data_IF_475282700329
#
_entry.id   IF_475282700329
#
_cell.length_a   1.000
_cell.length_b   1.000
_cell.length_c   1.000
_cell.angle_alpha   90.00
_cell.angle_beta   90.00
_cell.angle_gamma   90.00
#
_symmetry.space_group_name_H-M   'P 1'
#
loop_
_entity.id
_entity.type
_entity.pdbx_description
1 polymer ?
#
# COMPACT_ATOMS: atom_id res chain seq x y z
N UNK A 1 45.33 67.56 -29.04
CA UNK A 1 46.06 67.78 -30.36
C UNK A 1 45.19 68.01 -31.43
N UNK A 2 45.47 68.96 -32.09
CA UNK A 2 44.16 70.02 -33.22
C UNK A 2 43.29 69.27 -33.66
N UNK A 3 42.49 70.35 -33.92
CA UNK A 3 40.92 70.16 -34.46
C UNK A 3 40.85 70.90 -35.93
N UNK A 4 40.39 70.42 -36.59
CA UNK A 4 39.54 71.23 -37.88
C UNK A 4 40.44 71.15 -39.18
N UNK A 5 39.74 71.43 -40.08
CA UNK A 5 38.93 71.56 -40.80
C UNK A 5 38.85 70.88 -42.49
N UNK A 6 37.67 71.33 -43.33
CA UNK A 6 37.52 70.33 -44.18
C UNK A 6 37.51 70.98 -45.82
N UNK A 7 36.73 69.50 -46.69
CA UNK A 7 36.74 70.11 -48.04
C UNK A 7 35.63 69.79 -48.26
N UNK A 8 34.51 70.57 -49.15
CA UNK A 8 33.72 70.33 -49.53
C UNK A 8 34.21 70.97 -50.79
N UNK A 9 32.72 70.19 -51.98
CA UNK A 9 32.58 71.19 -53.73
C UNK A 9 33.50 69.83 -54.44
N UNK A 10 33.84 69.75 -55.58
CA UNK A 10 32.29 69.23 -56.45
C UNK A 10 32.75 68.98 -57.89
N UNK A 11 32.24 68.29 -58.57
CA UNK A 11 30.90 68.96 -60.11
C UNK A 11 30.71 67.90 -60.30
N UNK A 12 29.36 67.79 -60.59
CA UNK A 12 29.05 67.43 -61.99
C UNK A 12 29.58 66.79 -62.93
N UNK A 13 28.85 65.29 -63.21
CA UNK A 13 28.24 65.18 -64.87
C UNK A 13 27.10 63.95 -64.98
N UNK A 14 26.31 64.21 -65.65
CA UNK A 14 24.37 64.02 -65.92
C UNK A 14 25.12 62.85 -67.45
N UNK A 15 24.49 61.73 -67.27
CA UNK A 15 23.81 60.95 -68.57
C UNK A 15 23.67 59.70 -68.15
N UNK A 16 22.26 59.00 -67.84
CA UNK A 16 21.67 58.82 -68.66
C UNK A 16 21.53 57.30 -69.20
N UNK A 17 20.44 56.25 -68.82
CA UNK A 17 20.85 54.67 -69.63
C UNK A 17 20.43 53.72 -68.62
N UNK A 18 19.20 53.69 -67.91
CA UNK A 18 18.88 52.43 -68.63
C UNK A 18 18.74 51.20 -67.59
N UNK A 19 18.15 50.34 -66.93
CA UNK A 19 16.75 50.31 -66.44
C UNK A 19 16.57 48.96 -65.69
N UNK A 20 15.95 49.16 -64.52
CA UNK A 20 15.35 47.87 -63.54
C UNK A 20 16.71 47.18 -63.01
N UNK A 21 16.69 47.28 -61.86
CA UNK A 21 17.26 46.71 -60.76
C UNK A 21 16.20 46.70 -59.38
N UNK A 22 15.31 45.85 -59.55
CA UNK A 22 14.45 45.60 -58.14
C UNK A 22 15.24 45.17 -56.85
N UNK A 23 15.78 45.99 -56.40
CA UNK A 23 16.01 45.61 -55.25
C UNK A 23 15.18 44.54 -54.50
N UNK A 24 14.82 43.81 -53.97
CA UNK A 24 13.90 43.26 -52.70
C UNK A 24 15.33 42.97 -51.72
N UNK A 25 14.85 43.72 -50.48
CA UNK A 25 15.11 43.50 -49.47
C UNK A 25 14.42 42.42 -49.09
N UNK A 26 15.56 41.48 -49.00
CA UNK A 26 14.58 40.07 -48.08
C UNK A 26 15.05 40.19 -46.74
N UNK A 27 13.69 40.51 -46.22
CA UNK A 27 13.40 40.18 -45.12
C UNK A 27 13.52 39.09 -44.58
N UNK A 28 14.62 38.04 -43.71
CA UNK A 28 14.82 36.96 -43.72
C UNK A 28 14.22 36.92 -42.10
N UNK A 29 12.44 36.42 -42.55
CA UNK A 29 12.03 35.42 -41.28
C UNK A 29 12.96 34.59 -40.72
N UNK A 30 13.21 34.18 -39.61
CA UNK A 30 13.87 33.09 -39.26
C UNK A 30 12.22 32.41 -38.66
N UNK A 31 11.22 31.42 -39.27
CA UNK A 31 10.63 30.41 -38.90
C UNK A 31 11.31 29.54 -38.35
N UNK A 32 11.39 29.74 -37.21
CA UNK A 32 11.89 28.77 -35.83
C UNK A 32 11.04 27.75 -36.42
N UNK A 33 11.31 26.24 -37.11
CA UNK A 33 10.51 25.28 -36.80
C UNK A 33 10.56 24.75 -35.51
N UNK A 34 9.55 25.01 -34.77
CA UNK A 34 9.46 23.92 -33.80
C UNK A 34 8.98 22.77 -34.27
N UNK A 35 9.68 21.92 -34.70
CA UNK A 35 9.02 20.17 -34.98
C UNK A 35 8.36 19.90 -33.44
N UNK A 36 7.41 19.34 -33.12
CA UNK A 36 6.85 18.71 -32.36
C UNK A 36 8.04 17.18 -32.00
N UNK A 37 8.25 17.43 -30.70
CA UNK A 37 8.88 17.03 -30.20
C UNK A 37 7.84 15.05 -30.22
N UNK A 38 8.13 14.26 -31.07
CA UNK A 38 7.50 13.23 -31.46
C UNK A 38 8.17 12.43 -30.69
N UNK A 39 7.68 12.12 -28.50
CA UNK A 39 8.25 11.41 -27.94
C UNK A 39 7.57 9.60 -28.13
N UNK A 40 9.19 9.25 -28.92
CA UNK A 40 8.57 7.59 -29.50
C UNK A 40 7.93 6.92 -28.04
N UNK A 41 7.23 6.13 -27.62
CA UNK A 41 7.48 5.58 -26.48
C UNK A 41 7.86 4.42 -26.46
N UNK A 42 9.15 4.64 -25.41
CA UNK A 42 9.73 3.41 -25.36
C UNK A 42 9.43 1.85 -25.20
N UNK A 43 9.56 0.78 -26.60
CA UNK A 43 8.31 -0.09 -26.44
C UNK A 43 8.73 -1.02 -25.37
N UNK A 44 9.56 -1.21 -24.36
CA UNK A 44 10.12 -1.75 -23.23
C UNK A 44 10.26 -1.67 -21.44
N UNK A 45 9.64 0.12 -21.76
CA UNK A 45 9.60 0.28 -20.51
C UNK A 45 8.27 -0.12 -19.60
N UNK A 46 8.64 -0.24 -18.12
CA UNK A 46 7.23 -0.79 -17.45
C UNK A 46 6.24 0.18 -17.88
N UNK A 47 4.77 -0.81 -18.39
CA UNK A 47 3.79 0.71 -17.81
C UNK A 47 3.50 0.23 -16.64
N UNK A 48 3.58 1.65 -15.49
CA UNK A 48 3.15 1.65 -14.62
C UNK A 48 1.94 1.95 -15.16
N UNK A 49 1.21 1.17 -14.67
CA UNK A 49 -0.22 2.22 -14.11
C UNK A 49 0.09 2.80 -12.88
N UNK A 50 0.08 3.93 -12.88
CA UNK A 50 -0.25 4.75 -11.43
C UNK A 50 -1.33 3.93 -10.47
N UNK A 51 -1.12 3.72 -8.73
CA UNK A 51 -1.95 3.52 -8.01
C UNK A 51 -3.08 4.71 -8.47
N UNK A 52 -4.29 5.06 -8.18
CA UNK A 52 -5.06 5.50 -8.32
C UNK A 52 -6.18 5.20 -6.82
N UNK A 53 -6.80 6.06 -6.84
CA UNK A 53 -7.75 6.22 -5.78
C UNK A 53 -8.51 5.03 -5.51
N UNK A 54 -8.89 3.92 -6.95
CA UNK A 54 -9.42 2.72 -6.78
C UNK A 54 -8.67 1.81 -6.71
N UNK A 55 -7.31 1.68 -6.90
CA UNK A 55 -6.34 0.50 -6.82
C UNK A 55 -5.81 0.73 -5.26
N UNK A 56 -5.56 1.61 -5.07
CA UNK A 56 -4.64 1.78 -3.42
C UNK A 56 -5.45 1.42 -2.43
N UNK A 57 -6.87 1.43 -2.36
CA UNK A 57 -7.57 1.25 -1.42
C UNK A 57 -7.20 -0.47 -0.79
N UNK A 58 -7.72 -0.80 0.51
CA UNK A 58 -7.38 -2.25 0.90
C UNK A 58 -6.01 -2.22 1.84
N UNK A 59 -5.54 -3.62 2.76
CA UNK A 59 -4.36 -3.77 2.78
C UNK A 59 -3.21 -4.65 1.93
N UNK A 60 -2.38 -4.03 2.67
CA UNK A 60 -1.05 -4.38 2.03
C UNK A 60 0.27 -5.00 2.98
N UNK A 61 0.92 -5.44 2.57
CA UNK A 61 1.57 -6.11 3.71
C UNK A 61 3.04 -5.98 2.88
N UNK A 62 4.07 -6.36 3.74
CA UNK A 62 5.60 -7.05 3.19
C UNK A 62 5.36 -8.38 3.38
N UNK A 63 6.06 -9.15 2.24
CA UNK A 63 6.38 -10.70 1.87
C UNK A 63 7.28 -11.46 3.22
N UNK A 64 8.25 -10.81 3.95
CA UNK A 64 9.13 -11.03 4.94
C UNK A 64 8.09 -11.05 6.27
N UNK A 65 8.15 -12.13 7.35
CA UNK A 65 8.14 -12.78 8.61
C UNK A 65 8.52 -11.94 9.49
N UNK A 66 8.26 -11.70 10.66
CA UNK A 66 8.70 -10.80 11.88
C UNK A 66 8.64 -11.73 12.67
N UNK A 67 9.88 -11.07 13.84
CA UNK A 67 9.66 -11.84 15.41
C UNK A 67 8.21 -10.53 16.23
N UNK A 68 7.79 -9.34 15.07
CA UNK A 68 7.25 -8.52 15.73
C UNK A 68 5.76 -9.23 16.50
N UNK A 69 4.93 -8.47 17.46
CA UNK A 69 3.46 -8.94 18.25
C UNK A 69 2.39 -9.37 17.13
N UNK A 70 2.47 -8.26 15.61
CA UNK A 70 1.76 -8.40 14.47
C UNK A 70 2.74 -8.19 13.41
N UNK A 71 1.57 -8.67 11.89
CA UNK A 71 2.60 -8.48 10.76
C UNK A 71 2.27 -6.99 10.68
N UNK A 72 3.59 -6.41 10.30
CA UNK A 72 3.69 -5.01 9.54
C UNK A 72 2.53 -4.91 8.51
N UNK A 73 1.93 -3.36 8.35
CA UNK A 73 0.83 -3.22 7.40
C UNK A 73 0.53 -2.05 6.84
N UNK A 74 0.13 -1.74 5.84
CA UNK A 74 -0.91 -0.43 5.66
C UNK A 74 -2.25 -1.01 4.82
N UNK A 75 -3.28 0.17 5.39
CA UNK A 75 -4.99 -0.05 4.87
C UNK A 75 -5.22 1.46 4.20
N UNK A 76 -4.77 1.64 2.94
CA UNK A 76 -5.54 2.57 2.33
C UNK A 76 -7.54 2.10 2.72
N UNK A 77 -8.00 3.21 3.00
CA UNK A 77 -10.23 3.50 3.23
C UNK A 77 -10.37 4.51 1.72
N UNK A 78 -11.27 3.90 1.32
CA UNK A 78 -11.84 4.76 0.36
C UNK A 78 -11.81 6.08 0.53
N UNK A 79 -12.15 6.49 1.74
CA UNK A 79 -12.43 7.83 2.46
C UNK A 79 -11.11 8.54 2.31
N UNK A 80 -9.99 8.02 2.07
CA UNK A 80 -9.07 8.79 2.57
C UNK A 80 -8.11 9.31 3.41
N UNK A 81 -8.46 7.95 4.11
CA UNK A 81 -7.19 7.59 5.74
C UNK A 81 -6.88 6.56 5.36
N UNK A 82 -6.11 6.58 6.37
CA UNK A 82 -5.25 5.16 6.34
C UNK A 82 -4.38 4.75 8.03
N UNK A 83 -4.52 3.69 8.05
CA UNK A 83 -3.92 2.79 9.09
C UNK A 83 -2.72 2.13 8.87
N UNK A 84 -1.84 1.60 9.77
CA UNK A 84 -0.63 1.27 9.69
C UNK A 84 -0.09 0.82 10.93
N UNK A 85 0.59 -0.36 10.85
CA UNK A 85 1.57 -1.05 11.44
C UNK A 85 3.12 -1.29 11.44
N UNK A 86 4.30 -1.10 12.37
CA UNK A 86 5.30 -1.86 11.89
C UNK A 86 5.23 -3.15 12.81
N UNK A 87 4.28 -3.76 13.07
CA UNK A 87 4.05 -4.77 14.32
C UNK A 87 4.11 -4.77 15.47
N UNK A 88 4.29 -3.72 16.18
CA UNK A 88 4.28 -3.19 17.18
C UNK A 88 3.45 -1.40 17.57
N UNK A 89 3.74 -0.69 17.14
CA UNK A 89 3.16 0.93 16.77
C UNK A 89 1.99 0.95 15.89
N UNK A 90 1.45 1.47 16.00
CA UNK A 90 0.44 1.92 14.88
C UNK A 90 0.27 3.58 14.47
N UNK A 91 0.17 3.49 13.19
CA UNK A 91 -0.16 5.21 12.90
C UNK A 91 -1.44 4.96 11.81
N UNK A 92 -1.88 6.36 11.65
CA UNK A 92 -2.70 6.95 10.97
C UNK A 92 -2.76 8.06 10.53
N UNK A 93 -3.53 8.25 9.54
CA UNK A 93 -3.38 9.58 9.00
C UNK A 93 -4.24 9.80 7.24
N UNK A 94 -4.25 10.49 6.79
CA UNK A 94 -4.59 10.77 5.21
C UNK A 94 -4.02 10.85 4.08
N UNK A 95 -4.37 10.25 2.97
CA UNK A 95 -3.88 10.23 1.74
C UNK A 95 -4.48 10.83 0.55
N UNK A 96 -3.98 10.85 0.10
CA UNK A 96 -4.31 11.57 -1.44
C UNK A 96 -3.54 11.20 -2.32
N UNK A 97 -3.66 11.07 -3.76
CA UNK A 97 -3.07 10.63 -5.44
C UNK A 97 -3.55 10.97 -6.24
N UNK A 98 -2.85 11.89 -6.99
CA UNK A 98 -2.60 12.30 -8.39
C UNK A 98 -3.00 11.39 -9.39
N UNK A 99 -3.17 12.13 -10.55
CA UNK A 99 -3.38 11.10 -11.86
C UNK A 99 -1.92 10.93 -12.13
N UNK A 100 -1.03 11.00 -11.57
CA UNK A 100 0.55 10.98 -11.86
C UNK A 100 0.82 10.17 -10.95
N UNK A 101 0.29 9.40 -10.03
CA UNK A 101 0.28 8.34 -9.23
C UNK A 101 1.43 9.26 -7.91
N UNK A 102 1.53 10.60 -7.60
CA UNK A 102 1.86 11.15 -6.67
C UNK A 102 1.24 11.33 -5.24
N UNK A 103 2.25 10.75 -3.88
CA UNK A 103 1.17 10.51 -3.06
C UNK A 103 1.25 11.47 -2.08
N UNK A 104 0.28 12.02 -1.72
CA UNK A 104 0.60 12.76 -0.68
C UNK A 104 0.01 11.94 0.82
N UNK A 105 1.00 11.98 2.25
CA UNK A 105 -0.40 11.60 3.28
C UNK A 105 0.73 12.65 4.40
N UNK A 106 -0.38 12.13 5.54
CA UNK A 106 -0.23 13.09 6.71
C UNK A 106 -0.01 11.33 7.51
N UNK A 107 0.23 11.65 8.86
CA UNK A 107 0.66 11.21 9.98
C UNK A 107 -0.08 11.35 10.84
N UNK A 108 -0.78 11.10 12.62
CA UNK A 108 -0.89 11.30 13.66
C UNK A 108 0.80 11.25 14.31
N UNK A 109 0.50 11.56 15.80
CA UNK A 109 1.61 10.90 16.32
C UNK A 109 1.68 9.17 16.18
N UNK A 110 3.20 8.80 16.67
CA UNK A 110 3.05 7.22 16.73
C UNK A 110 3.81 7.03 18.04
N UNK A 111 3.62 6.08 18.77
CA UNK A 111 4.22 5.77 19.93
C UNK A 111 5.72 4.84 19.22
N UNK A 112 6.97 4.96 19.95
CA UNK A 112 7.93 4.68 19.36
C UNK A 112 8.38 3.19 19.64
N UNK A 113 8.15 2.23 20.30
CA UNK A 113 8.43 0.98 20.79
C UNK A 113 9.36 0.24 19.56
N UNK A 114 10.44 -0.11 20.22
CA UNK A 114 11.37 -1.09 19.25
C UNK A 114 10.88 -2.46 19.29
N UNK A 115 10.59 -2.96 17.55
CA UNK A 115 10.32 -4.01 17.58
C UNK A 115 10.95 -4.25 16.35
N UNK A 116 11.25 -6.01 16.06
CA UNK A 116 11.83 -6.32 14.81
C UNK A 116 10.34 -6.53 13.98
N UNK A 117 10.51 -5.27 13.26
CA UNK A 117 9.66 -5.08 12.15
C UNK A 117 9.35 -4.08 10.81
N UNK A 118 8.79 -4.32 9.88
CA UNK A 118 9.32 -3.23 8.50
C UNK A 118 8.45 -2.27 9.48
N UNK A 119 9.32 -0.82 8.99
CA UNK A 119 8.77 0.76 9.56
C UNK A 119 7.86 1.18 8.31
N UNK A 120 6.44 0.38 8.01
CA UNK A 120 5.79 1.21 7.09
C UNK A 120 4.97 2.29 7.21
N UNK A 121 4.62 2.29 8.52
CA UNK A 121 4.13 4.21 8.43
C UNK A 121 5.18 4.94 7.76
N UNK A 122 6.35 5.07 8.44
CA UNK A 122 7.59 5.84 8.47
C UNK A 122 7.59 5.76 6.75
N UNK A 123 7.71 4.52 6.20
CA UNK A 123 7.95 4.64 4.43
C UNK A 123 7.21 4.82 3.71
N UNK A 124 5.49 5.62 4.72
CA UNK A 124 4.59 5.67 3.97
C UNK A 124 4.54 7.13 3.88
N UNK A 125 5.09 8.11 4.71
CA UNK A 125 5.37 9.27 5.40
C UNK A 125 6.28 10.00 4.48
N UNK A 126 7.65 8.96 4.42
CA UNK A 126 8.90 9.35 3.62
C UNK A 126 8.12 9.33 1.78
N UNK A 127 7.06 8.20 1.29
CA UNK A 127 6.68 8.03 0.15
C UNK A 127 5.78 9.09 -1.06
N UNK A 128 6.56 9.41 -1.73
CA UNK A 128 6.39 10.91 -2.72
C UNK A 128 5.70 9.90 -3.79
N UNK A 129 5.39 8.92 -4.67
CA UNK A 129 4.70 8.04 -5.25
C UNK A 129 4.28 6.71 -4.76
N UNK A 130 3.54 5.98 -5.47
CA UNK A 130 3.45 4.23 -5.20
C UNK A 130 3.15 4.06 -6.79
N UNK A 131 3.75 3.11 -7.09
CA UNK A 131 3.55 2.31 -8.92
C UNK A 131 3.10 0.89 -7.77
N UNK A 132 2.25 0.44 -9.05
CA UNK A 132 1.73 -0.08 -9.48
C UNK A 132 1.56 -1.48 -10.31
N UNK A 133 1.71 -2.76 -9.86
CA UNK A 133 2.33 -3.37 -11.20
C UNK A 133 0.87 -4.53 -11.35
N UNK A 134 -0.25 -4.55 -10.82
CA UNK A 134 -1.45 -5.06 -10.87
C UNK A 134 -0.97 -6.20 -9.73
N UNK A 135 0.14 -6.43 -8.82
CA UNK A 135 -0.22 -7.70 -8.18
C UNK A 135 0.82 -6.84 -6.98
N UNK A 136 2.07 -5.78 -7.03
CA UNK A 136 2.84 -5.77 -6.16
C UNK A 136 2.82 -4.01 -6.08
N UNK A 137 2.49 -3.20 -5.00
CA UNK A 137 2.76 -1.85 -4.56
C UNK A 137 4.01 -1.92 -4.19
N UNK A 138 4.59 -0.55 -5.11
CA UNK A 138 5.90 0.09 -4.66
C UNK A 138 6.11 1.19 -4.11
N UNK A 139 6.13 1.73 -3.27
CA UNK A 139 6.11 2.98 -2.49
C UNK A 139 7.46 3.48 -2.98
N UNK A 140 7.78 4.80 -3.28
CA UNK A 140 8.76 5.65 -3.99
C UNK A 140 9.12 6.77 -3.13
N UNK A 141 10.53 6.92 -2.55
CA UNK A 141 10.83 8.51 -2.04
C UNK A 141 11.48 9.64 -3.10
N UNK A 142 11.71 10.13 -2.54
CA UNK A 142 12.00 11.86 -3.17
C UNK A 142 12.95 11.41 -4.27
N UNK A 143 14.39 10.66 -4.08
CA UNK A 143 15.29 10.79 -4.95
C UNK A 143 14.65 8.98 -6.21
N UNK A 144 13.06 9.10 -5.86
CA UNK A 144 12.90 8.05 -6.82
C UNK A 144 13.76 6.46 -6.37
N UNK A 145 13.67 6.34 -5.41
CA UNK A 145 14.33 5.07 -4.57
C UNK A 145 13.29 3.88 -4.28
N UNK A 146 12.82 2.84 -4.46
CA UNK A 146 12.20 2.14 -3.59
C UNK A 146 12.26 1.86 -2.59
N UNK A 147 10.97 2.44 -1.33
CA UNK A 147 11.58 2.15 -0.20
C UNK A 147 10.60 0.87 0.34
N UNK A 148 10.29 0.45 -0.39
CA UNK A 148 9.29 -1.36 0.25
C UNK A 148 8.64 -1.17 -1.28
N UNK A 149 8.48 -2.61 -0.65
CA UNK A 149 7.34 -3.84 -1.73
C UNK A 149 6.43 -4.27 -0.87
N UNK A 150 5.37 -4.02 -1.73
CA UNK A 150 4.26 -4.73 -0.77
C UNK A 150 3.09 -5.55 -1.54
N UNK A 151 2.73 -6.26 -1.04
CA UNK A 151 1.49 -7.31 -1.28
C UNK A 151 0.34 -7.29 -1.06
N UNK A 152 -0.79 -7.23 -1.64
CA UNK A 152 -1.75 -7.81 -0.90
C UNK A 152 -1.62 -8.75 0.08
N UNK A 153 -2.07 -8.86 1.16
CA UNK A 153 -2.12 -10.28 1.98
C UNK A 153 -2.67 -10.95 0.90
N UNK A 154 -1.97 -12.27 0.74
CA UNK A 154 -2.41 -13.63 0.30
C UNK A 154 -3.68 -13.46 0.66
N UNK A 155 -4.69 -13.82 -0.20
CA UNK A 155 -6.26 -14.03 -0.12
C UNK A 155 -6.16 -15.15 -1.24
N UNK A 156 -5.22 -16.23 -1.18
CA UNK A 156 -5.23 -17.74 -1.72
C UNK A 156 -5.94 -18.19 -0.86
N UNK A 157 -7.09 -18.07 0.25
CA UNK A 157 -7.70 -18.21 1.17
C UNK A 157 -8.86 -18.59 0.25
N UNK A 158 -9.42 -19.92 -0.46
CA UNK A 158 -10.72 -19.78 -1.28
C UNK A 158 -11.93 -19.85 -0.04
N UNK A 159 -12.78 -19.24 0.06
CA UNK A 159 -13.84 -19.23 1.07
C UNK A 159 -14.30 -20.38 0.84
N UNK A 160 -14.79 -20.89 1.85
CA UNK A 160 -15.17 -22.59 1.26
C UNK A 160 -16.90 -22.33 1.15
N UNK A 161 -17.40 -23.12 0.09
CA UNK A 161 -18.56 -22.88 -0.26
C UNK A 161 -18.96 -24.22 0.72
N UNK A 162 -19.87 -23.71 1.31
CA UNK A 162 -20.53 -24.69 2.93
C UNK A 162 -21.12 -24.17 3.29
N UNK A 163 -21.63 -22.65 3.72
CA UNK A 163 -22.47 -22.45 4.91
C UNK A 163 -21.78 -22.67 6.50
N UNK A 164 -22.26 -22.40 7.19
CA UNK A 164 -21.62 -22.72 8.53
C UNK A 164 -21.22 -23.99 9.02
N UNK A 165 -21.74 -24.90 8.11
CA UNK A 165 -21.10 -26.40 8.05
C UNK A 165 -19.71 -26.80 8.71
N UNK A 166 -18.59 -25.77 7.51
CA UNK A 166 -17.75 -25.98 7.31
C UNK A 166 -16.80 -25.19 8.33
N UNK A 167 -17.16 -24.29 9.53
CA UNK A 167 -16.80 -23.69 10.32
C UNK A 167 -17.19 -24.44 11.76
N UNK A 168 -18.67 -25.16 11.91
CA UNK A 168 -18.70 -26.04 12.90
C UNK A 168 -17.81 -27.05 13.60
N UNK A 169 -17.57 -26.87 14.69
CA UNK A 169 -16.37 -28.33 15.14
C UNK A 169 -15.40 -27.17 16.18
N UNK A 170 -14.55 -28.72 16.50
CA UNK A 170 -13.12 -27.86 17.01
C UNK A 170 -11.89 -27.61 16.21
N UNK A 171 -11.35 -26.68 16.77
CA UNK A 171 -9.84 -26.18 15.41
C UNK A 171 -8.96 -25.99 16.44
N UNK A 172 -8.05 -26.74 16.28
CA UNK A 172 -6.77 -26.24 17.24
C UNK A 172 -5.32 -26.37 16.63
N UNK A 173 -4.43 -25.72 17.69
CA UNK A 173 -2.85 -25.20 17.15
C UNK A 173 -2.11 -25.68 18.39
N UNK A 174 -0.85 -26.03 18.34
CA UNK A 174 0.08 -26.29 19.12
C UNK A 174 0.90 -25.27 18.94
N UNK A 175 1.92 -24.73 20.09
CA UNK A 175 2.51 -23.66 19.33
C UNK A 175 3.83 -24.47 19.53
N UNK A 176 4.49 -23.97 18.65
CA UNK A 176 6.30 -24.56 18.34
C UNK A 176 6.71 -24.08 19.36
N UNK A 177 7.52 -25.39 20.46
CA UNK A 177 8.36 -24.99 21.79
C UNK A 177 7.96 -24.82 23.01
N UNK A 178 6.52 -24.82 23.15
CA UNK A 178 5.87 -24.45 24.19
C UNK A 178 4.49 -25.73 24.55
N UNK A 179 4.18 -26.58 23.88
CA UNK A 179 3.13 -27.90 24.32
C UNK A 179 2.18 -27.48 25.00
N UNK A 180 1.50 -25.97 24.81
CA UNK A 180 0.39 -25.43 24.59
C UNK A 180 -0.64 -25.60 23.61
N UNK A 181 -1.81 -26.19 24.25
CA UNK A 181 -2.74 -26.44 22.95
C UNK A 181 -3.63 -24.87 22.86
N UNK A 182 -3.69 -24.17 22.10
CA UNK A 182 -4.34 -23.29 21.87
C UNK A 182 -5.81 -23.80 20.92
N UNK A 183 -7.05 -23.91 21.55
CA UNK A 183 -8.39 -24.31 20.95
C UNK A 183 -9.67 -23.24 20.65
N UNK A 184 -10.53 -23.36 20.04
CA UNK A 184 -11.07 -23.20 19.64
C UNK A 184 -12.75 -23.88 18.99
N UNK A 185 -13.49 -23.96 19.59
CA UNK A 185 -14.79 -24.55 19.58
C UNK A 185 -15.49 -23.84 19.05
N UNK A 186 -16.42 -23.93 17.61
CA UNK A 186 -17.07 -23.40 17.31
C UNK A 186 -18.43 -23.99 17.02
N UNK A 187 -19.52 -23.83 17.91
CA UNK A 187 -21.22 -24.62 17.73
C UNK A 187 -22.16 -24.07 16.71
N UNK A 188 -22.70 -24.75 16.17
CA UNK A 188 -23.51 -24.28 14.98
C UNK A 188 -24.79 -22.85 15.50
N UNK A 189 -24.91 -22.94 16.50
CA UNK A 189 -26.04 -21.67 17.46
C UNK A 189 -25.03 -20.51 17.57
N UNK A 190 -24.23 -20.43 16.93
CA UNK A 190 -23.10 -19.01 16.58
C UNK A 190 -22.47 -18.58 17.84
N UNK A 191 -22.34 -19.92 18.47
CA UNK A 191 -21.30 -19.45 20.08
C UNK A 191 -20.09 -20.12 19.71
N UNK A 192 -19.30 -19.20 20.14
CA UNK A 192 -17.65 -19.69 20.35
C UNK A 192 -17.38 -20.10 21.79
N UNK A 193 -16.18 -21.10 22.00
CA UNK A 193 -15.73 -21.35 23.30
C UNK A 193 -14.19 -21.31 22.80
N UNK A 194 -13.75 -20.60 23.45
CA UNK A 194 -11.69 -20.58 23.06
C UNK A 194 -10.74 -21.18 24.16
N UNK A 195 -9.61 -21.25 24.22
CA UNK A 195 -8.65 -21.09 25.03
C UNK A 195 -7.43 -20.57 24.29
N UNK A 196 -6.97 -19.80 24.39
CA UNK A 196 -5.73 -18.77 23.58
C UNK A 196 -4.14 -19.66 24.46
N UNK A 197 -4.02 -20.48 24.75
CA UNK A 197 -2.96 -21.27 26.02
C UNK A 197 -2.80 -20.68 27.13
N UNK A 198 -3.79 -19.34 27.64
CA UNK A 198 -3.64 -19.08 29.10
C UNK A 198 -4.97 -18.82 29.63
N UNK A 199 -5.87 -17.94 29.10
CA UNK A 199 -6.89 -17.51 29.43
C UNK A 199 -7.84 -18.38 28.52
N UNK A 200 -9.18 -19.43 28.96
CA UNK A 200 -10.56 -18.93 28.59
C UNK A 200 -11.21 -17.85 27.31
N UNK A 201 -12.15 -17.83 26.99
CA UNK A 201 -12.82 -16.98 26.35
C UNK A 201 -14.17 -17.28 25.91
N UNK A 202 -15.40 -17.04 26.13
CA UNK A 202 -16.39 -16.99 24.80
C UNK A 202 -16.59 -15.83 23.77
N UNK A 203 -17.08 -15.91 22.58
CA UNK A 203 -17.86 -14.80 21.81
C UNK A 203 -18.78 -15.76 21.14
N UNK A 204 -19.19 -14.49 20.13
CA UNK A 204 -20.51 -15.14 18.80
C UNK A 204 -19.92 -15.46 17.47
N UNK A 205 -20.04 -16.08 16.63
CA UNK A 205 -19.30 -15.81 15.45
C UNK A 205 -20.67 -15.89 14.54
N UNK A 206 -20.53 -15.23 13.28
CA UNK A 206 -21.08 -15.35 11.89
C UNK A 206 -20.63 -15.51 11.06
N UNK A 207 -21.10 -16.30 9.38
CA UNK A 207 -20.56 -16.68 8.20
C UNK A 207 -20.98 -15.74 7.20
N UNK A 208 -20.12 -14.94 6.99
CA UNK A 208 -20.47 -14.13 5.98
C UNK A 208 -20.54 -14.52 4.62
N UNK A 209 -21.61 -13.80 3.86
CA UNK A 209 -21.68 -14.59 2.02
C UNK A 209 -20.17 -14.23 1.03
N UNK A 210 -19.43 -13.71 1.32
CA UNK A 210 -18.24 -14.11 1.00
C UNK A 210 -17.26 -14.97 1.47
N UNK A 211 -17.83 -15.73 2.22
CA UNK A 211 -17.08 -16.71 3.47
C UNK A 211 -16.41 -16.53 4.27
N UNK A 212 -16.20 -15.09 5.11
CA UNK A 212 -15.47 -14.69 6.22
C UNK A 212 -16.14 -15.18 7.36
N UNK A 213 -15.45 -15.65 8.42
CA UNK A 213 -16.05 -15.81 9.55
C UNK A 213 -15.88 -14.88 10.46
N UNK A 214 -16.79 -14.08 11.05
CA UNK A 214 -16.32 -12.78 12.00
C UNK A 214 -16.50 -13.49 13.40
N UNK A 215 -16.54 -12.39 14.60
CA UNK A 215 -16.12 -12.69 15.56
C UNK A 215 -16.60 -11.86 16.37
N UNK A 216 -17.57 -12.25 17.46
CA UNK A 216 -18.10 -10.93 18.35
C UNK A 216 -17.30 -10.55 19.08
N UNK A 217 -17.71 -9.95 20.58
CA UNK A 217 -16.62 -9.06 21.41
C UNK A 217 -16.01 -10.54 22.23
N UNK A 218 -15.11 -10.65 22.44
CA UNK A 218 -14.52 -11.63 23.16
C UNK A 218 -14.53 -11.27 24.47
N UNK A 219 -15.14 -12.33 25.64
CA UNK A 219 -15.29 -11.95 27.18
C UNK A 219 -13.90 -12.81 28.22
N UNK A 220 -13.41 -12.64 27.86
CA UNK A 220 -11.91 -13.38 28.48
C UNK A 220 -11.53 -13.67 29.58
N UNK A 221 -11.07 -14.44 30.30
CA UNK A 221 -10.77 -14.78 31.53
C UNK A 221 -9.16 -13.58 31.52
N UNK A 222 -9.37 -12.86 32.99
CA UNK A 222 -8.04 -11.91 33.09
C UNK A 222 -6.83 -12.49 33.73
N UNK A 223 -6.07 -14.08 33.28
CA UNK A 223 -5.09 -14.56 34.10
C UNK A 223 -3.92 -13.74 33.80
N UNK A 224 -3.01 -13.72 34.34
CA UNK A 224 -1.33 -13.73 33.61
C UNK A 224 -0.87 -14.72 33.76
N UNK A 225 -0.31 -15.05 32.59
CA UNK A 225 0.40 -16.15 32.56
C UNK A 225 2.23 -15.72 32.00
N UNK A 226 2.95 -16.75 32.34
CA UNK A 226 4.39 -16.06 32.46
C UNK A 226 4.96 -17.05 31.46
N UNK A 227 4.86 -16.23 30.25
CA UNK A 227 6.01 -16.58 29.09
C UNK A 227 5.11 -17.10 28.01
N UNK A 228 4.05 -16.34 28.19
CA UNK A 228 2.50 -17.24 26.95
C UNK A 228 2.78 -15.65 26.00
N UNK A 229 2.09 -15.37 24.91
CA UNK A 229 2.10 -14.48 24.12
C UNK A 229 0.41 -15.39 23.78
N UNK A 230 -0.11 -14.24 24.15
CA UNK A 230 -2.08 -15.17 23.91
C UNK A 230 -2.10 -13.76 22.69
N UNK A 231 -1.98 -14.71 21.42
CA UNK A 231 -2.87 -14.10 20.03
C UNK A 231 -4.40 -14.01 20.18
N UNK A 232 -4.67 -15.50 20.32
CA UNK A 232 -6.36 -15.89 19.83
C UNK A 232 -6.88 -14.87 20.61
N UNK A 233 -7.19 -14.57 21.89
CA UNK A 233 -7.83 -13.64 22.50
C UNK A 233 -7.82 -12.21 21.47
N UNK A 234 -6.84 -11.64 20.46
CA UNK A 234 -7.18 -10.77 19.43
C UNK A 234 -7.96 -10.88 18.27
N UNK A 235 -8.84 -12.53 18.30
CA UNK A 235 -9.44 -12.61 16.88
C UNK A 235 -10.70 -11.62 16.99
N UNK A 236 -10.73 -11.29 15.64
CA UNK A 236 -11.88 -10.62 15.21
C UNK A 236 -12.47 -11.10 13.94
N UNK A 237 -11.68 -11.86 13.16
CA UNK A 237 -12.22 -12.10 11.70
C UNK A 237 -11.29 -13.72 12.31
N UNK A 238 -11.75 -14.98 11.25
CA UNK A 238 -11.15 -15.88 9.97
C UNK A 238 -11.34 -15.72 8.82
N UNK A 239 -10.44 -16.64 7.83
CA UNK A 239 -11.01 -17.12 6.56
C UNK A 239 -10.55 -18.57 6.85
N UNK A 240 -11.10 -19.51 5.75
CA UNK A 240 -10.98 -21.01 6.14
C UNK A 240 -10.00 -21.08 4.96
N UNK A 241 -8.97 -21.82 4.78
CA UNK A 241 -8.28 -22.97 3.83
C UNK A 241 -8.06 -24.25 4.11
N UNK A 242 -9.52 -25.21 3.59
CA UNK A 242 -9.20 -26.10 3.46
C UNK A 242 -9.63 -26.66 5.06
N UNK A 243 -8.59 -27.24 6.18
CA UNK A 243 -8.63 -27.82 7.07
C UNK A 243 -8.54 -26.51 8.18
N UNK A 244 -7.58 -25.35 7.56
CA UNK A 244 -6.97 -24.50 8.42
C UNK A 244 -7.86 -23.30 8.76
N UNK A 245 -7.90 -22.71 9.42
CA UNK A 245 -8.50 -21.15 9.80
C UNK A 245 -7.67 -20.51 10.37
N UNK A 246 -7.36 -19.55 9.44
CA UNK A 246 -6.70 -18.03 9.35
C UNK A 246 -7.46 -17.36 10.66
N UNK A 247 -6.54 -16.96 11.72
CA UNK A 247 -7.37 -15.66 12.46
C UNK A 247 -6.84 -14.46 12.06
N UNK A 248 -7.92 -13.56 12.26
CA UNK A 248 -7.15 -12.09 11.75
C UNK A 248 -7.64 -10.99 13.09
N UNK A 249 -6.54 -10.31 13.12
CA UNK A 249 -6.80 -9.21 14.11
C UNK A 249 -8.05 -8.52 13.85
N UNK A 250 -9.05 -7.27 14.56
CA UNK A 250 -9.39 -6.20 14.26
C UNK A 250 -9.16 -5.58 13.21
N UNK A 251 -7.82 -5.47 13.11
CA UNK A 251 -6.91 -4.42 11.92
C UNK A 251 -6.66 -5.75 10.41
N UNK A 252 -7.42 -6.77 10.46
CA UNK A 252 -7.51 -7.45 9.27
C UNK A 252 -5.76 -8.14 9.47
N UNK A 253 -4.60 -8.16 10.54
CA UNK A 253 -3.39 -8.97 10.26
C UNK A 253 -3.83 -10.58 10.84
N UNK A 254 -2.60 -11.43 9.95
CA UNK A 254 -3.00 -12.44 10.45
C UNK A 254 -2.01 -12.68 12.00
N UNK A 255 -2.98 -13.49 13.15
CA UNK A 255 -2.58 -13.39 14.41
C UNK A 255 -2.10 -15.06 14.51
N UNK A 256 -2.04 -15.94 13.21
CA UNK A 256 -2.05 -17.34 13.80
C UNK A 256 -3.00 -18.15 13.04
N UNK A 257 -3.00 -19.55 12.88
CA UNK A 257 -3.34 -20.77 12.42
C UNK A 257 -4.43 -21.55 13.34
N UNK A 258 -5.45 -22.29 13.07
CA UNK A 258 -5.86 -23.22 13.73
C UNK A 258 -6.07 -24.47 12.75
N UNK A 259 -5.86 -25.73 13.32
CA UNK A 259 -6.34 -26.83 12.26
C UNK A 259 -7.88 -27.22 12.23
N UNK A 260 -8.32 -27.76 11.62
CA UNK A 260 -9.90 -28.40 12.01
C UNK A 260 -9.51 -30.03 12.36
N UNK A 261 -10.04 -30.31 13.96
CA UNK A 261 -9.62 -31.56 14.31
C UNK A 261 -11.46 -32.61 14.59
N UNK A 262 -12.38 -31.82 13.89
CA UNK A 262 -13.88 -32.51 13.40
C UNK A 262 -14.73 -31.67 14.65
N UNK A 263 -16.23 -32.48 14.69
CA UNK A 263 -17.51 -31.67 15.89
C UNK A 263 -16.65 -32.07 16.81
N UNK A 264 -16.69 -31.07 17.66
CA UNK A 264 -16.54 -31.73 19.27
C UNK A 264 -17.74 -32.25 20.34
#
# INVERSE_FOLDING_TARGET
MSALKPLAAATRAVTAGVTLGLTVVMVLALAACSSPVVVVPIPDAPQFTPASSSTLPGRWVVADTYSSPDQPYLAFEHDGTWKGSDGCNNAKGTWSMDSSGALTTTSGPVTRIYCDGAPLPLYLIDATSAKFDGTTLTLVGHKSEELVKLKRPSSTESPAPGGTQVVVGLWTSVENGRSRLVKLSMADDGTVAGNDGCNDFTSTWRFAEDGTVSFGTLAITGRTCEGVVTWLSGAASAVLDGTTMVIRSKYGGQLGTLTYHGAA
#
